data_IF_032255926165
#
_entry.id   IF_032255926165
#
_cell.length_a   1.000
_cell.length_b   1.000
_cell.length_c   1.000
_cell.angle_alpha   90.00
_cell.angle_beta   90.00
_cell.angle_gamma   90.00
#
_symmetry.space_group_name_H-M   'P 1'
#
loop_
_entity.id
_entity.type
_entity.pdbx_description
1 polymer ?
#
# COMPACT_ATOMS: atom_id res chain seq x y z
N UNK A 1 3.09 -12.28 7.08
CA UNK A 1 2.01 -11.77 6.94
C UNK A 1 2.33 -10.47 5.47
N UNK A 2 3.10 -10.43 5.26
CA UNK A 2 3.03 -9.37 3.62
C UNK A 2 2.97 -10.62 2.84
N UNK A 3 3.55 -11.88 2.46
CA UNK A 3 3.46 -13.00 2.01
C UNK A 3 2.08 -13.03 1.61
N UNK A 4 1.38 -13.64 2.93
CA UNK A 4 0.20 -13.75 2.79
C UNK A 4 -1.02 -12.47 2.37
N UNK A 5 -0.90 -11.18 2.35
CA UNK A 5 -1.72 -10.43 1.92
C UNK A 5 -1.45 -10.38 0.27
N UNK A 6 0.23 -10.39 0.21
CA UNK A 6 0.26 -10.15 -1.29
C UNK A 6 -0.10 -11.21 -2.07
N UNK A 7 -0.60 -12.53 -2.22
CA UNK A 7 -1.22 -13.60 -2.49
C UNK A 7 -2.53 -13.40 -2.12
N UNK A 8 -3.10 -12.97 -0.95
CA UNK A 8 -4.70 -13.16 -0.72
C UNK A 8 -5.29 -11.63 -0.83
N UNK A 9 -4.98 -10.73 -0.94
CA UNK A 9 -5.28 -9.28 -1.16
C UNK A 9 -5.90 -9.04 -2.34
N UNK A 10 -5.16 -9.67 -3.62
CA UNK A 10 -5.39 -9.52 -4.86
C UNK A 10 -6.51 -10.79 -5.43
N UNK A 11 -6.91 -11.80 -4.99
CA UNK A 11 -7.64 -12.76 -4.49
C UNK A 11 -9.09 -12.12 -4.21
N UNK A 12 -8.80 -11.45 -2.88
CA UNK A 12 -10.47 -10.61 -2.36
C UNK A 12 -10.36 -9.83 -2.80
N UNK A 13 -9.95 -8.96 -3.53
CA UNK A 13 -10.43 -8.10 -4.32
C UNK A 13 -11.09 -8.25 -5.75
N UNK A 14 -10.39 -9.24 -6.09
CA UNK A 14 -11.27 -9.52 -7.63
C UNK A 14 -12.30 -10.53 -7.17
N UNK A 15 -12.36 -11.79 -6.30
CA UNK A 15 -13.90 -12.29 -6.14
C UNK A 15 -14.82 -10.93 -5.86
N UNK A 16 -13.95 -10.39 -4.77
CA UNK A 16 -15.41 -9.44 -4.15
C UNK A 16 -15.92 -8.23 -5.36
N UNK A 17 -15.27 -8.27 -6.47
CA UNK A 17 -15.52 -6.99 -7.31
C UNK A 17 -16.14 -7.78 -8.43
N UNK A 18 -16.45 -9.57 -8.40
CA UNK A 18 -17.13 -10.04 -9.33
C UNK A 18 -18.31 -10.18 -8.61
N UNK A 19 -18.90 -10.75 -7.29
CA UNK A 19 -19.73 -10.50 -6.81
C UNK A 19 -20.75 -9.01 -6.46
N UNK A 20 -19.85 -7.71 -6.12
CA UNK A 20 -19.95 -6.50 -6.32
C UNK A 20 -19.44 -5.55 -7.14
N UNK A 21 -19.99 -4.98 -8.31
CA UNK A 21 -19.19 -4.10 -9.12
C UNK A 21 -18.21 -2.86 -7.91
N UNK A 22 -16.55 -2.74 -8.35
CA UNK A 22 -15.71 -1.99 -7.17
C UNK A 22 -16.28 -2.38 -5.40
N UNK A 23 -16.49 -3.19 -5.47
CA UNK A 23 -16.07 -3.50 -3.86
C UNK A 23 -15.11 -4.30 -3.58
N UNK A 24 -14.28 -4.62 -4.16
CA UNK A 24 -13.13 -4.90 -3.89
C UNK A 24 -11.90 -4.05 -4.01
N UNK A 25 -12.18 -3.12 -4.70
CA UNK A 25 -11.52 -1.83 -5.02
C UNK A 25 -11.70 -1.12 -3.66
N UNK A 26 -13.09 -0.52 -3.38
CA UNK A 26 -13.37 0.02 -2.42
C UNK A 26 -12.40 -0.19 -0.99
N UNK A 27 -13.07 -1.93 -0.58
CA UNK A 27 -12.31 -2.61 0.46
C UNK A 27 -10.09 -2.35 0.59
N UNK A 28 -9.71 -2.26 -0.52
CA UNK A 28 -8.71 -2.20 -1.03
C UNK A 28 -7.91 -0.57 -0.52
N UNK A 29 -8.66 0.95 -1.11
CA UNK A 29 -8.78 1.95 -0.65
C UNK A 29 -8.81 1.86 1.04
N UNK A 30 -9.82 1.26 1.51
CA UNK A 30 -9.81 1.22 2.75
C UNK A 30 -8.27 0.93 3.72
N UNK A 31 -8.27 -0.10 3.18
CA UNK A 31 -6.75 -0.87 3.84
C UNK A 31 -5.03 0.01 3.51
N UNK A 32 -5.62 0.89 2.27
CA UNK A 32 -4.31 1.68 1.91
C UNK A 32 -4.57 2.99 2.35
N UNK A 33 -5.36 3.32 3.20
CA UNK A 33 -6.13 5.04 3.61
C UNK A 33 -4.68 5.09 4.09
N UNK A 34 -4.44 4.72 5.62
CA UNK A 34 -3.45 5.13 6.42
C UNK A 34 -2.07 5.12 5.76
N UNK A 35 -1.52 4.31 4.88
CA UNK A 35 -0.01 4.25 4.26
C UNK A 35 0.04 5.78 2.98
N UNK A 36 -1.53 6.23 2.71
CA UNK A 36 -1.90 7.54 1.61
C UNK A 36 -1.17 8.74 2.85
N UNK A 37 -1.41 8.34 4.25
CA UNK A 37 -1.12 9.58 5.12
C UNK A 37 -0.04 9.60 5.53
N UNK A 38 0.86 8.30 5.68
CA UNK A 38 2.14 7.82 5.75
C UNK A 38 3.01 8.22 4.65
N UNK A 39 2.76 8.21 3.04
CA UNK A 39 3.51 8.51 1.68
C UNK A 39 3.77 9.78 2.01
N UNK A 40 2.68 10.96 2.20
CA UNK A 40 2.23 12.15 2.16
C UNK A 40 3.46 13.18 3.39
N UNK A 41 3.29 11.94 4.28
CA UNK A 41 4.44 12.72 5.37
C UNK A 41 5.52 12.38 5.08
N UNK A 42 5.51 11.39 4.70
CA UNK A 42 7.31 10.42 3.79
C UNK A 42 7.57 11.78 2.62
N UNK A 43 6.80 11.97 1.93
CA UNK A 43 7.32 12.83 1.05
C UNK A 43 7.51 14.18 1.19
N UNK A 44 7.09 15.13 2.36
CA UNK A 44 7.14 16.22 2.96
C UNK A 44 8.02 16.31 4.20
N UNK A 45 8.74 15.08 4.45
CA UNK A 45 10.08 14.78 5.49
C UNK A 45 10.75 15.28 5.47
N UNK A 46 12.27 15.89 5.99
CA UNK A 46 13.21 16.88 5.87
C UNK A 46 14.12 15.09 5.81
N UNK A 47 15.51 15.24 5.15
CA UNK A 47 15.81 15.04 4.58
C UNK A 47 16.46 13.52 5.46
N UNK A 48 17.09 14.08 7.05
CA UNK A 48 17.18 13.20 7.33
C UNK A 48 16.16 12.50 8.19
N UNK A 49 14.70 12.83 8.35
CA UNK A 49 14.07 11.87 8.48
C UNK A 49 13.52 10.72 7.54
N UNK A 50 13.90 11.25 6.23
CA UNK A 50 13.66 10.19 5.37
C UNK A 50 15.04 8.73 5.06
N UNK A 51 16.22 9.72 5.63
CA UNK A 51 17.45 8.57 5.54
C UNK A 51 16.76 7.97 6.77
N UNK A 52 16.69 8.34 8.10
CA UNK A 52 16.01 7.20 9.13
C UNK A 52 15.05 6.38 9.00
N UNK A 53 14.32 6.61 8.28
CA UNK A 53 13.10 5.83 7.66
C UNK A 53 13.43 4.91 6.88
N UNK A 54 14.42 4.91 5.80
CA UNK A 54 14.87 4.01 4.96
C UNK A 54 15.97 3.09 5.85
N UNK A 55 16.77 3.41 6.82
CA UNK A 55 17.38 2.93 7.57
C UNK A 55 17.04 1.86 8.75
N UNK A 56 15.57 2.47 9.13
CA UNK A 56 15.17 1.60 10.11
C UNK A 56 14.28 0.45 9.68
N UNK A 57 13.03 1.11 8.37
CA UNK A 57 12.20 0.40 8.02
C UNK A 57 12.76 -0.64 7.09
N UNK A 58 12.39 -1.71 7.35
CA UNK A 58 12.71 -3.18 6.25
C UNK A 58 12.56 -2.91 4.54
N UNK A 59 13.09 -3.21 4.29
CA UNK A 59 13.33 -2.97 2.67
C UNK A 59 11.33 -3.48 2.08
N UNK A 60 11.00 -4.64 2.51
CA UNK A 60 9.70 -5.22 2.43
C UNK A 60 8.87 -3.62 2.49
N UNK A 61 9.26 -3.08 3.22
CA UNK A 61 8.06 -1.89 3.84
C UNK A 61 7.74 -1.02 3.05
N UNK A 62 8.92 -0.64 2.71
CA UNK A 62 9.40 0.65 1.92
C UNK A 62 8.03 1.41 0.77
N UNK A 63 7.54 0.38 0.02
CA UNK A 63 6.40 0.29 -0.53
C UNK A 63 5.26 0.99 -0.08
N UNK A 64 5.30 0.86 0.82
CA UNK A 64 3.91 1.32 1.46
C UNK A 64 4.05 2.77 2.40
N UNK A 65 5.11 3.36 1.94
CA UNK A 65 5.50 4.89 2.25
C UNK A 65 5.90 5.63 0.91
N UNK A 66 5.68 4.93 -0.12
CA UNK A 66 6.10 5.92 -1.30
C UNK A 66 4.81 5.59 -2.09
N UNK A 67 4.62 6.90 -1.68
CA UNK A 67 2.91 7.33 -3.29
C UNK A 67 2.57 6.77 -4.23
N UNK A 68 3.82 6.42 -5.25
CA UNK A 68 3.87 5.56 -6.38
C UNK A 68 3.60 4.33 -6.78
N UNK A 69 3.99 3.47 -5.34
CA UNK A 69 4.22 2.13 -5.00
C UNK A 69 2.81 2.23 -4.84
N UNK A 70 2.01 2.48 -3.65
CA UNK A 70 0.75 2.57 -3.28
C UNK A 70 -0.16 2.63 -4.19
N UNK A 71 0.11 3.63 -5.46
CA UNK A 71 -0.52 3.73 -7.09
C UNK A 71 -0.58 2.74 -6.95
N UNK A 72 0.51 1.75 -7.67
CA UNK A 72 0.38 0.49 -7.74
C UNK A 72 -0.13 -0.78 -7.93
N UNK A 73 0.06 -0.39 -6.10
CA UNK A 73 -0.96 -1.67 -5.23
C UNK A 73 -2.43 -1.62 -5.43
N UNK A 74 -2.65 -0.39 -5.71
CA UNK A 74 -4.29 -0.56 -6.58
C UNK A 74 -4.59 -0.91 -7.39
N UNK A 75 -3.62 -0.99 -8.38
CA UNK A 75 -3.64 -1.76 -9.72
C UNK A 75 -3.76 -3.20 -9.71
N UNK A 76 -3.71 -4.00 -8.13
CA UNK A 76 -3.29 -5.19 -8.28
C UNK A 76 -1.87 -5.67 -8.62
N UNK A 77 -1.03 -4.81 -8.78
CA UNK A 77 0.86 -4.65 -8.73
C UNK A 77 1.23 -4.74 -7.54
N UNK A 78 1.35 -5.80 -6.77
CA UNK A 78 2.05 -6.22 -5.30
C UNK A 78 3.32 -6.46 -5.15
#
# INVERSE_FOLDING_TARGET
>A
FFSALRCSLPCIVRDANAACPDAGSLILDAVLQPFDKAAALYEKAPQMTRKLVHENLKEKCMPFVEEKALAKMRKGEF
#
